data_IF_109681445232
#
_entry.id   IF_109681445232
#
_cell.length_a   1.000
_cell.length_b   1.000
_cell.length_c   1.000
_cell.angle_alpha   90.00
_cell.angle_beta   90.00
_cell.angle_gamma   90.00
#
_symmetry.space_group_name_H-M   'P 1'
#
loop_
_entity.id
_entity.type
_entity.pdbx_description
1 polymer ?
#
# COMPACT_ATOMS: atom_id res chain seq x y z
N UNK A 1 10.55 -12.49 6.80
CA UNK A 1 8.94 -12.99 7.29
C UNK A 1 8.12 -12.50 5.87
N UNK A 2 6.88 -13.75 6.24
CA UNK A 2 6.34 -13.79 5.24
C UNK A 2 5.03 -13.08 6.26
N UNK A 3 3.77 -12.39 4.80
CA UNK A 3 2.57 -12.29 5.60
C UNK A 3 1.78 -13.33 6.57
N UNK A 4 2.24 -14.48 5.95
CA UNK A 4 1.51 -15.43 6.41
C UNK A 4 1.72 -15.41 7.65
N UNK A 5 3.10 -15.52 7.91
CA UNK A 5 3.89 -15.92 9.13
C UNK A 5 4.02 -14.45 10.44
N UNK A 6 2.99 -13.48 10.12
CA UNK A 6 2.28 -12.59 10.93
C UNK A 6 1.48 -13.08 12.03
N UNK A 7 1.43 -12.54 13.15
CA UNK A 7 0.12 -12.48 14.03
C UNK A 7 -0.88 -12.37 13.25
N UNK A 8 -2.42 -12.89 14.04
CA UNK A 8 -3.53 -12.56 13.08
C UNK A 8 -4.15 -11.30 13.54
N UNK A 9 -3.48 -10.47 14.20
CA UNK A 9 -3.78 -9.32 14.41
C UNK A 9 -3.10 -8.37 13.55
N UNK A 10 -1.64 -8.57 13.37
CA UNK A 10 -0.97 -7.87 12.58
C UNK A 10 -1.26 -8.19 11.05
N UNK A 11 -1.71 -9.32 10.47
CA UNK A 11 -2.15 -9.13 9.44
C UNK A 11 -4.41 -8.88 9.36
N UNK A 12 -4.76 -8.31 10.07
CA UNK A 12 -6.31 -7.84 10.01
C UNK A 12 -6.06 -6.61 10.22
N UNK A 13 -4.69 -5.70 10.98
CA UNK A 13 -4.12 -4.20 10.73
C UNK A 13 -3.95 -4.12 9.97
N UNK A 14 -3.74 -4.89 9.19
CA UNK A 14 -2.75 -4.78 7.77
C UNK A 14 -3.63 -4.70 6.40
N UNK A 15 -5.24 -5.53 6.64
CA UNK A 15 -6.22 -5.56 5.88
C UNK A 15 -7.02 -4.21 6.06
N UNK A 16 -7.20 -3.90 7.48
CA UNK A 16 -7.96 -2.71 7.63
C UNK A 16 -7.63 -1.40 7.26
N UNK A 17 -5.89 -1.42 7.02
CA UNK A 17 -5.30 0.09 6.60
C UNK A 17 -5.78 0.11 5.13
N UNK A 18 -5.70 -1.18 4.64
CA UNK A 18 -5.98 -1.55 2.91
C UNK A 18 -7.48 -1.13 2.77
N UNK A 19 -8.50 -1.08 3.63
CA UNK A 19 -9.85 -1.02 3.83
C UNK A 19 -9.92 0.57 3.67
N UNK A 20 -8.99 1.48 4.61
CA UNK A 20 -9.44 2.56 4.60
C UNK A 20 -8.39 3.12 3.61
N UNK A 21 -7.25 2.71 2.81
CA UNK A 21 -6.93 3.88 2.11
C UNK A 21 -8.46 3.56 0.47
N UNK A 22 -8.48 2.39 0.30
CA UNK A 22 -9.62 2.16 -0.88
C UNK A 22 -10.46 3.10 -0.64
N UNK A 23 -11.20 3.14 0.86
CA UNK A 23 -12.04 3.92 0.90
C UNK A 23 -12.24 5.19 0.84
N UNK A 24 -11.09 6.29 1.49
CA UNK A 24 -10.75 7.26 1.79
C UNK A 24 -10.59 7.72 -0.37
N UNK A 25 -9.95 6.93 -1.11
CA UNK A 25 -9.67 7.21 -2.72
C UNK A 25 -11.11 6.84 -3.30
N UNK A 26 -12.13 6.25 -2.89
CA UNK A 26 -13.27 6.40 -3.09
C UNK A 26 -14.24 7.23 -2.83
N UNK A 27 -14.07 7.64 -1.64
CA UNK A 27 -14.67 9.14 -1.61
C UNK A 27 -14.41 10.86 -2.08
N UNK A 28 -13.03 10.36 -2.56
CA UNK A 28 -11.75 11.90 -2.69
C UNK A 28 -12.45 11.70 -4.15
N UNK A 29 -12.55 10.66 -4.88
CA UNK A 29 -12.72 10.87 -6.65
C UNK A 29 -14.31 10.26 -6.77
N UNK A 30 -15.06 9.46 -5.96
CA UNK A 30 -16.38 9.29 -6.02
C UNK A 30 -16.59 7.55 -7.95
N UNK A 31 -15.24 7.58 -8.14
CA UNK A 31 -14.79 6.29 -8.93
C UNK A 31 -13.15 6.06 -8.69
N UNK A 32 -12.98 5.12 -9.00
CA UNK A 32 -11.67 4.17 -9.20
C UNK A 32 -11.36 3.73 -10.91
N UNK A 33 -10.92 4.40 -11.29
CA UNK A 33 -10.31 3.41 -13.12
C UNK A 33 -9.50 2.17 -12.89
N UNK A 34 -9.50 1.59 -13.91
CA UNK A 34 -8.93 0.58 -13.80
C UNK A 34 -7.39 0.68 -13.50
N UNK A 35 -6.50 2.03 -13.93
CA UNK A 35 -4.74 1.99 -13.73
C UNK A 35 -4.95 2.70 -12.44
N UNK A 36 -5.44 3.18 -11.92
CA UNK A 36 -5.48 3.53 -10.40
C UNK A 36 -5.94 2.26 -9.59
N UNK A 37 -6.61 1.61 -9.62
CA UNK A 37 -6.77 0.42 -8.89
C UNK A 37 -5.68 -0.83 -9.17
N UNK A 38 -4.85 -0.39 -10.67
CA UNK A 38 -3.48 -1.17 -10.50
C UNK A 38 -2.81 -0.49 -9.53
N UNK A 39 -2.65 0.50 -9.33
CA UNK A 39 -1.40 1.37 -9.29
C UNK A 39 -1.94 1.14 -7.20
N UNK A 40 -3.07 0.84 -6.72
CA UNK A 40 -3.13 1.22 -5.70
C UNK A 40 -3.07 0.13 -4.96
N UNK A 41 -3.23 -1.38 -5.93
CA UNK A 41 -2.95 -2.93 -5.76
C UNK A 41 -1.30 -3.35 -5.38
N UNK A 42 -0.57 -2.02 -6.27
CA UNK A 42 0.72 -2.63 -6.64
C UNK A 42 1.40 -1.93 -5.41
N UNK A 43 1.15 -0.94 -4.72
CA UNK A 43 1.33 -0.13 -3.53
C UNK A 43 1.06 -0.74 -2.27
N UNK A 44 -0.22 -1.59 -2.35
CA UNK A 44 -0.23 -2.21 -1.26
C UNK A 44 0.47 -3.80 -1.12
N UNK A 45 1.14 -4.29 -2.08
CA UNK A 45 1.63 -4.90 -2.35
C UNK A 45 3.31 -5.03 -1.75
N UNK A 46 4.08 -3.70 -2.59
CA UNK A 46 4.85 -3.72 -2.21
C UNK A 46 5.48 -3.17 -0.78
N UNK A 47 4.06 -2.40 -0.49
CA UNK A 47 4.11 -2.26 1.35
C UNK A 47 4.26 -3.79 2.26
N UNK A 48 3.52 -4.94 1.81
CA UNK A 48 3.47 -5.79 2.18
C UNK A 48 4.81 -6.78 2.23
N UNK A 49 5.44 -6.49 0.75
CA UNK A 49 7.26 -6.94 0.79
C UNK A 49 7.95 -6.17 1.60
N UNK A 50 7.79 -4.88 1.59
CA UNK A 50 8.44 -4.19 3.07
C UNK A 50 8.60 -4.48 4.35
N UNK A 51 7.20 -4.76 4.55
CA UNK A 51 6.94 -5.45 5.65
C UNK A 51 7.67 -6.56 6.06
N UNK A 52 7.49 -7.68 5.12
CA UNK A 52 8.31 -8.71 5.27
C UNK A 52 9.58 -8.76 5.18
N UNK A 53 10.40 -7.88 4.28
CA UNK A 53 11.67 -8.40 4.25
C UNK A 53 12.66 -7.06 5.25
N UNK A 54 11.76 -6.45 6.40
CA UNK A 54 12.14 -5.19 7.30
C UNK A 54 12.46 -4.06 6.80
N UNK A 55 12.49 -3.99 5.19
CA UNK A 55 12.99 -3.08 4.72
C UNK A 55 12.27 -1.36 4.30
N UNK A 56 12.49 -0.59 5.22
CA UNK A 56 11.68 0.47 5.41
C UNK A 56 11.71 1.76 4.46
N UNK A 57 12.44 0.95 3.44
CA UNK A 57 12.83 1.92 2.41
C UNK A 57 11.56 1.70 0.66
N UNK A 58 11.07 0.43 1.29
CA UNK A 58 10.14 -0.15 -0.06
C UNK A 58 8.20 0.36 0.17
N UNK A 59 8.06 1.01 1.59
CA UNK A 59 6.84 2.28 1.48
C UNK A 59 6.91 3.16 1.44
N UNK A 60 7.50 3.82 1.03
CA UNK A 60 7.57 5.31 0.76
C UNK A 60 7.06 5.13 -1.01
N UNK A 61 6.46 5.54 -1.53
CA UNK A 61 6.09 5.55 -2.95
C UNK A 61 7.53 6.38 -3.54
N UNK A 62 8.08 6.45 -4.54
CA UNK A 62 8.51 7.06 -5.00
C UNK A 62 8.13 8.56 -5.72
N UNK A 63 7.26 9.10 -4.54
CA UNK A 63 7.43 10.76 -4.69
C UNK A 63 8.98 10.91 -5.09
N UNK A 64 9.15 10.51 -5.83
CA UNK A 64 10.58 11.31 -7.04
C UNK A 64 9.99 12.60 -7.15
N UNK A 65 10.20 13.66 -6.38
CA UNK A 65 10.26 14.92 -6.90
C UNK A 65 11.12 14.73 -7.89
N UNK A 66 11.42 14.93 -9.20
CA UNK A 66 12.59 15.04 -10.33
C UNK A 66 12.48 16.79 -10.03
N UNK A 67 13.39 17.37 -8.93
CA UNK A 67 13.87 18.55 -8.91
C UNK A 67 15.40 18.34 -9.41
N UNK A 68 14.88 18.55 -11.06
CA UNK A 68 15.73 18.95 -12.08
C UNK A 68 15.85 20.10 -11.89
N UNK A 69 17.49 20.93 -11.58
CA UNK A 69 18.27 22.09 -11.87
C UNK A 69 17.14 23.41 -12.33
#
# INVERSE_FOLDING_TARGET
MKFEELTLESQQAAREALLNVISIEMESRGYIDNDRAKYIARNIRDSFIALETEDPKRGNGDDEAEVED
#
